data_IF_556898965904
#
_entry.id   IF_556898965904
#
_cell.length_a   1.000
_cell.length_b   1.000
_cell.length_c   1.000
_cell.angle_alpha   90.00
_cell.angle_beta   90.00
_cell.angle_gamma   90.00
#
_symmetry.space_group_name_H-M   'P 1'
#
loop_
_entity.id
_entity.type
_entity.pdbx_description
1 polymer ?
#
# COMPACT_ATOMS: atom_id res chain seq x y z
N UNK A 1 -11.67 6.71 -6.93
CA UNK A 1 -10.73 6.55 -7.81
C UNK A 1 -9.44 7.62 -7.18
N UNK A 2 -8.55 7.11 -5.99
CA UNK A 2 -8.27 7.97 -5.34
C UNK A 2 -6.89 8.22 -5.32
N UNK A 3 -5.78 7.52 -6.78
CA UNK A 3 -4.67 7.74 -7.05
C UNK A 3 -4.83 8.17 -8.74
N UNK A 4 -5.95 7.63 -9.14
CA UNK A 4 -6.29 7.86 -10.69
C UNK A 4 -5.25 6.87 -11.63
N UNK A 5 -4.21 5.68 -11.37
CA UNK A 5 -4.25 4.77 -11.75
C UNK A 5 -4.08 3.66 -11.34
N UNK A 6 -4.35 2.52 -12.62
CA UNK A 6 -4.77 1.23 -12.23
C UNK A 6 -3.24 0.59 -11.29
N UNK A 7 -2.04 1.05 -11.78
CA UNK A 7 -1.17 0.32 -11.66
C UNK A 7 0.56 1.03 -11.41
N UNK A 8 1.46 1.10 -10.98
CA UNK A 8 2.45 1.49 -10.89
C UNK A 8 3.66 0.52 -10.48
N UNK A 9 4.86 1.13 -11.21
CA UNK A 9 5.56 -0.05 -10.92
C UNK A 9 7.08 1.11 -10.18
N UNK A 10 7.20 0.62 -8.93
CA UNK A 10 8.23 1.31 -8.11
C UNK A 10 9.35 0.97 -7.54
N UNK A 11 10.09 1.79 -8.35
CA UNK A 11 11.77 1.34 -7.58
C UNK A 11 12.33 1.35 -5.86
N UNK A 12 12.03 0.37 -5.32
CA UNK A 12 12.05 0.68 -4.28
C UNK A 12 13.86 0.99 -3.51
N UNK A 13 14.10 2.16 -2.65
CA UNK A 13 15.52 1.93 -1.99
C UNK A 13 15.25 0.37 -1.01
N UNK A 14 16.71 0.09 -0.87
CA UNK A 14 16.99 -0.90 -0.34
C UNK A 14 16.61 -1.08 1.50
N UNK A 15 16.45 0.09 1.73
CA UNK A 15 16.01 0.36 3.14
C UNK A 15 14.49 -0.19 3.08
N UNK A 16 13.55 0.23 1.93
CA UNK A 16 12.30 -0.52 2.12
C UNK A 16 11.82 -2.04 2.28
N UNK A 17 11.96 -2.98 3.00
CA UNK A 17 11.58 -3.91 3.30
C UNK A 17 10.25 -4.70 3.69
N UNK A 18 9.96 -3.84 4.57
CA UNK A 18 8.28 -4.56 5.18
C UNK A 18 7.06 -3.30 4.61
N UNK A 19 5.97 -3.64 4.53
CA UNK A 19 5.13 -2.67 4.47
C UNK A 19 4.90 -1.67 5.14
N UNK A 20 5.49 -1.63 6.48
CA UNK A 20 5.45 -0.27 7.22
C UNK A 20 6.35 0.59 6.52
N UNK A 21 7.98 0.18 6.25
CA UNK A 21 8.73 0.84 5.43
C UNK A 21 8.08 1.63 4.14
N UNK A 22 7.16 0.61 3.53
CA UNK A 22 6.73 0.98 2.55
C UNK A 22 5.70 2.41 2.60
N UNK A 23 5.10 1.83 3.68
CA UNK A 23 4.02 2.84 3.93
C UNK A 23 4.21 4.05 4.10
N UNK A 24 5.45 4.25 5.02
CA UNK A 24 6.44 5.63 5.22
C UNK A 24 6.71 5.94 4.00
N UNK A 25 7.50 5.30 3.06
CA UNK A 25 7.93 5.76 1.96
C UNK A 25 6.67 6.62 0.89
N UNK A 26 5.80 5.55 1.22
CA UNK A 26 4.72 5.95 0.16
C UNK A 26 4.01 7.68 1.04
N UNK A 27 3.59 7.55 1.84
CA UNK A 27 2.93 8.54 2.85
C UNK A 27 3.81 9.88 2.51
N UNK A 28 5.63 9.89 2.27
CA UNK A 28 6.70 10.67 1.76
C UNK A 28 6.60 11.62 0.58
N UNK A 29 5.64 10.47 -0.05
CA UNK A 29 5.41 10.90 -2.00
C UNK A 29 4.24 12.03 -1.53
N UNK A 30 3.49 12.13 -0.95
CA UNK A 30 2.12 13.70 -0.76
C UNK A 30 1.34 12.93 -0.96
N UNK A 31 0.41 13.76 -1.07
CA UNK A 31 -0.70 13.06 -1.62
C UNK A 31 -0.44 12.63 -3.52
N UNK A 32 -1.27 11.95 -3.60
CA UNK A 32 -2.62 11.11 -2.44
C UNK A 32 -2.25 9.86 -1.66
N UNK A 33 -1.44 9.68 -1.59
CA UNK A 33 -0.86 8.28 -0.69
C UNK A 33 -0.75 8.69 0.79
N UNK A 34 0.00 9.84 1.29
CA UNK A 34 -1.06 10.55 2.50
C UNK A 34 -2.16 10.76 3.08
N UNK A 35 -3.15 10.56 2.08
CA UNK A 35 -4.55 10.56 2.46
C UNK A 35 -5.12 9.15 2.65
N UNK A 36 -4.44 7.88 1.38
CA UNK A 36 -4.96 6.72 2.00
C UNK A 36 -4.75 6.24 2.95
N UNK A 37 -3.43 6.44 3.43
CA UNK A 37 -2.97 5.89 5.27
C UNK A 37 -3.49 6.84 6.28
N UNK A 38 -4.36 7.59 5.84
CA UNK A 38 -4.63 8.25 7.40
C UNK A 38 -5.33 7.18 8.20
N UNK A 39 -5.79 7.29 9.75
CA UNK A 39 -6.45 6.22 10.58
C UNK A 39 -7.53 6.16 10.38
N UNK A 40 -8.55 7.15 9.63
CA UNK A 40 -9.75 7.29 9.10
C UNK A 40 -10.18 6.24 8.17
N UNK A 41 -9.12 5.84 7.38
CA UNK A 41 -9.20 5.02 5.57
C UNK A 41 -8.36 3.94 6.32
N UNK A 42 -9.87 2.65 6.52
CA UNK A 42 -9.64 1.37 6.91
C UNK A 42 -9.06 1.03 5.70
N UNK A 43 -8.29 1.16 5.11
CA UNK A 43 -7.49 1.14 3.73
C UNK A 43 -7.05 -0.65 3.71
N UNK A 44 -7.18 -2.16 2.97
CA UNK A 44 -7.15 -3.66 3.08
C UNK A 44 -5.77 -3.34 2.08
N UNK A 45 -4.83 -4.33 2.49
CA UNK A 45 -3.58 -4.61 1.80
C UNK A 45 -3.72 -6.16 1.16
N UNK A 46 -3.35 -6.53 -0.01
CA UNK A 46 -3.29 -7.74 -0.42
C UNK A 46 -1.70 -7.73 -1.21
N UNK A 47 -0.89 -8.78 -0.68
CA UNK A 47 0.90 -8.87 -1.18
C UNK A 47 0.65 -10.51 -1.99
N UNK A 48 0.64 -10.15 -3.68
CA UNK A 48 0.87 -11.35 -4.43
C UNK A 48 -0.57 -12.35 -4.36
N UNK A 49 -1.59 -11.41 -4.51
CA UNK A 49 -3.33 -11.83 -4.56
C UNK A 49 -3.19 -12.48 -2.95
N UNK A 50 -2.73 -11.91 -2.32
CA UNK A 50 -3.23 -12.71 -0.41
C UNK A 50 -3.39 -11.28 -0.13
N UNK A 51 -4.50 -11.69 0.78
CA UNK A 51 -5.14 -10.57 1.77
C UNK A 51 -4.11 -10.56 2.92
N UNK A 52 -3.72 -8.89 3.71
CA UNK A 52 -2.25 -9.04 4.68
C UNK A 52 -3.11 -8.73 5.69
N UNK A 53 -3.47 -9.15 7.22
CA UNK A 53 -4.12 -8.54 7.88
C UNK A 53 -2.92 -8.19 8.87
N UNK A 54 -1.78 -7.96 9.00
CA UNK A 54 -0.34 -7.41 9.40
C UNK A 54 0.34 -6.90 8.99
N UNK A 55 1.48 -6.09 9.02
CA UNK A 55 2.93 -5.99 8.55
C UNK A 55 3.54 -7.16 8.00
N UNK A 56 4.35 -7.26 6.95
CA UNK A 56 4.55 -8.52 6.01
C UNK A 56 5.72 -7.61 5.34
N UNK A 57 6.83 -8.56 4.71
CA UNK A 57 8.31 -8.54 4.10
C UNK A 57 7.72 -8.41 2.61
N UNK A 58 8.50 -7.29 1.80
CA UNK A 58 8.55 -7.48 0.57
C UNK A 58 9.58 -7.60 0.09
N UNK A 59 9.67 -8.36 -1.38
CA UNK A 59 10.57 -8.89 -1.85
C UNK A 59 10.47 -8.28 -2.95
N UNK A 60 11.76 -8.09 -4.00
CA UNK A 60 11.44 -7.75 -4.91
C UNK A 60 10.51 -8.49 -6.37
N UNK A 61 9.85 -7.44 -7.07
CA UNK A 61 8.95 -8.36 -7.85
C UNK A 61 7.71 -8.35 -7.25
N UNK A 62 7.42 -8.15 -5.60
CA UNK A 62 5.60 -8.32 -4.88
C UNK A 62 5.01 -7.45 -5.67
N UNK A 63 3.68 -7.76 -5.91
CA UNK A 63 2.72 -7.14 -6.06
C UNK A 63 1.71 -6.84 -5.40
N UNK A 64 1.61 -4.90 -4.40
CA UNK A 64 0.95 -4.98 -3.71
C UNK A 64 -0.73 -4.23 -4.09
N UNK A 65 -1.68 -4.74 -4.04
CA UNK A 65 -2.87 -3.68 -4.29
C UNK A 65 -3.41 -3.12 -2.94
N UNK A 66 -4.24 -1.94 -2.79
CA UNK A 66 -4.70 -1.35 -1.78
C UNK A 66 -6.13 -1.74 -2.44
N UNK A 67 -6.88 -1.46 -1.03
CA UNK A 67 -8.41 -1.87 -1.68
C UNK A 67 -9.13 -0.98 -0.49
N UNK A 68 -10.25 -0.31 -0.64
CA UNK A 68 -10.99 0.68 0.40
C UNK A 68 -10.94 -0.69 1.31
N UNK A 69 -11.88 -0.37 2.66
CA UNK A 69 -12.40 -0.56 3.55
C UNK A 69 -14.12 -1.58 2.13
N UNK A 70 -14.37 -2.79 2.96
CA UNK A 70 -15.44 -3.04 2.27
C UNK A 70 -16.49 -2.47 2.91
N UNK A 71 -17.54 -1.82 2.12
CA UNK A 71 -18.66 -1.18 2.37
C UNK A 71 -19.44 -1.92 2.61
N UNK A 72 -20.28 -3.32 3.19
CA UNK A 72 -21.04 -4.16 2.44
C UNK A 72 -22.04 -4.15 3.41
N UNK A 73 -23.33 -4.20 2.58
CA UNK A 73 -24.56 -4.21 4.17
C UNK A 73 -24.74 -3.09 5.57
#
# INVERSE_FOLDING_TARGET
ELVGLDDEIIDLPSSVMTFDDLKHYLILRGAPWSEIFLPQNATRCALNQNLMNSNFNIEAGSEIAFFPPITGG
#
